data_IF_353387402105
#
_entry.id   IF_353387402105
#
_cell.length_a   1.000
_cell.length_b   1.000
_cell.length_c   1.000
_cell.angle_alpha   90.00
_cell.angle_beta   90.00
_cell.angle_gamma   90.00
#
_symmetry.space_group_name_H-M   'P 1'
#
loop_
_entity.id
_entity.type
_entity.pdbx_description
1 polymer ?
#
# COMPACT_ATOMS: atom_id res chain seq x y z
N UNK A 1 -52.20 1.05 62.05
CA UNK A 1 -50.52 -0.01 61.71
C UNK A 1 -51.23 -0.70 60.37
N UNK A 2 -49.81 -0.51 59.25
CA UNK A 2 -48.64 0.36 59.46
C UNK A 2 -48.48 0.18 57.53
N UNK A 3 -47.87 1.09 56.94
CA UNK A 3 -47.59 0.57 55.79
C UNK A 3 -46.25 0.65 55.65
N UNK A 4 -45.84 -0.60 54.70
CA UNK A 4 -44.74 -0.64 54.28
C UNK A 4 -44.56 -0.90 52.66
N UNK A 5 -43.98 0.63 52.24
CA UNK A 5 -43.54 0.76 51.14
C UNK A 5 -42.33 -0.26 50.80
N UNK A 6 -41.68 -0.85 49.75
CA UNK A 6 -40.67 -0.75 49.07
C UNK A 6 -40.26 -0.41 47.85
N UNK A 7 -39.42 0.20 48.03
CA UNK A 7 -38.89 0.69 46.78
C UNK A 7 -37.80 -0.06 46.33
N UNK A 8 -38.18 -0.20 45.16
CA UNK A 8 -36.97 -0.99 44.39
C UNK A 8 -36.39 0.07 43.12
N UNK A 9 -35.45 0.42 43.27
CA UNK A 9 -34.30 1.67 42.28
C UNK A 9 -33.72 0.66 40.77
N UNK A 10 -34.52 0.88 39.82
CA UNK A 10 -34.74 0.28 38.59
C UNK A 10 -33.11 1.06 38.01
N UNK A 11 -31.37 0.50 37.68
CA UNK A 11 -30.68 1.42 37.49
C UNK A 11 -30.85 1.23 35.81
N UNK A 12 -30.81 2.87 35.32
CA UNK A 12 -31.36 3.39 33.91
C UNK A 12 -29.77 2.65 33.04
N UNK A 13 -30.20 1.53 32.33
CA UNK A 13 -28.79 1.12 31.63
C UNK A 13 -28.75 2.30 30.26
N UNK A 14 -28.11 3.76 30.32
CA UNK A 14 -28.05 4.31 29.54
C UNK A 14 -27.13 3.86 28.20
N UNK A 15 -27.56 3.42 27.63
CA UNK A 15 -26.93 2.54 26.20
C UNK A 15 -26.86 4.12 25.52
N UNK A 16 -25.44 4.43 26.09
CA UNK A 16 -25.05 5.53 24.96
C UNK A 16 -24.17 5.01 23.46
N UNK A 17 -25.10 4.50 22.73
CA UNK A 17 -25.24 4.69 21.09
C UNK A 17 -24.43 5.22 20.60
N UNK A 18 -23.06 6.34 20.81
CA UNK A 18 -22.70 6.95 19.92
C UNK A 18 -22.14 7.08 18.88
N UNK A 19 -22.99 6.69 17.43
CA UNK A 19 -22.54 6.49 16.29
C UNK A 19 -21.42 7.79 16.37
N UNK A 20 -20.40 7.76 16.38
CA UNK A 20 -19.52 9.17 16.17
C UNK A 20 -19.76 8.81 14.64
N UNK A 21 -20.42 9.77 13.64
CA UNK A 21 -20.11 9.84 12.27
C UNK A 21 -18.76 11.08 12.09
N UNK A 22 -17.91 9.94 12.47
CA UNK A 22 -16.38 10.59 12.29
C UNK A 22 -16.81 11.16 10.49
N UNK A 23 -16.91 12.51 10.12
CA UNK A 23 -16.46 12.82 9.43
C UNK A 23 -14.92 12.62 9.07
N UNK A 24 -14.43 12.21 8.04
CA UNK A 24 -12.64 12.32 7.72
C UNK A 24 -12.57 13.81 7.52
N UNK A 25 -11.78 14.07 8.61
CA UNK A 25 -10.51 15.41 7.83
C UNK A 25 -9.69 15.02 6.45
N UNK A 26 -10.27 14.19 5.74
CA UNK A 26 -9.36 13.69 4.44
C UNK A 26 -10.01 14.18 3.67
N UNK A 27 -8.85 14.50 2.66
CA UNK A 27 -9.27 15.60 1.14
C UNK A 27 -9.07 14.17 0.14
N UNK A 28 -9.26 13.37 0.17
CA UNK A 28 -8.75 12.29 -0.57
C UNK A 28 -8.40 12.43 -1.93
N UNK A 29 -7.23 11.49 -1.91
CA UNK A 29 -6.78 11.46 -3.71
C UNK A 29 -7.08 11.12 -4.50
N UNK A 30 -8.54 10.84 -4.20
CA UNK A 30 -9.42 10.51 -5.42
C UNK A 30 -10.72 8.69 -4.74
N UNK A 31 -11.63 9.01 -6.00
CA UNK A 31 -12.11 7.74 -5.04
C UNK A 31 -11.72 6.44 -5.93
N UNK A 32 -11.24 5.68 -4.44
CA UNK A 32 -11.06 4.19 -4.91
C UNK A 32 -12.45 3.26 -5.79
N UNK A 33 -12.18 2.46 -6.88
CA UNK A 33 -12.97 1.60 -7.39
C UNK A 33 -13.14 0.36 -7.09
N UNK A 34 -11.82 -0.44 -6.22
CA UNK A 34 -11.53 -1.58 -5.93
C UNK A 34 -11.26 -1.92 -4.26
N UNK A 35 -11.56 -3.00 -4.09
CA UNK A 35 -11.18 -4.06 -2.55
C UNK A 35 -9.78 -3.56 -2.26
N UNK A 36 -9.03 -3.50 -1.38
CA UNK A 36 -7.83 -2.78 -0.62
C UNK A 36 -7.86 -3.67 0.61
N UNK A 37 -6.15 -4.16 0.72
CA UNK A 37 -6.06 -4.10 2.18
C UNK A 37 -6.09 -3.48 3.15
N UNK A 38 -6.35 -3.71 4.12
CA UNK A 38 -6.75 -3.27 5.67
C UNK A 38 -5.35 -2.94 6.27
N UNK A 39 -5.21 -1.89 6.78
CA UNK A 39 -3.44 -1.75 7.71
C UNK A 39 -3.45 -0.22 7.25
N UNK A 40 -1.97 0.25 8.26
CA UNK A 40 -1.71 1.49 7.48
C UNK A 40 -0.36 1.38 6.53
N UNK A 41 0.32 2.55 5.77
CA UNK A 41 1.26 2.59 4.78
C UNK A 41 2.46 1.57 4.99
N UNK A 42 3.34 1.29 5.90
CA UNK A 42 4.32 0.12 6.38
C UNK A 42 3.84 -0.86 6.65
N UNK A 43 2.35 -1.11 7.00
CA UNK A 43 2.13 -2.61 6.88
C UNK A 43 1.05 -3.25 5.68
N UNK A 44 0.53 -2.73 4.54
CA UNK A 44 0.12 -2.56 3.46
C UNK A 44 1.27 -2.91 2.48
N UNK A 45 2.49 -1.85 2.26
CA UNK A 45 3.70 -2.09 1.79
C UNK A 45 4.35 -3.38 2.17
N UNK A 46 4.59 -3.63 3.47
CA UNK A 46 4.98 -4.96 3.78
C UNK A 46 4.22 -6.27 3.11
N UNK A 47 3.24 -6.44 4.00
CA UNK A 47 2.11 -7.48 2.60
C UNK A 47 1.92 -7.60 1.21
N UNK A 48 2.40 -6.34 0.61
CA UNK A 48 2.76 -6.34 -0.77
C UNK A 48 3.78 -7.14 -1.16
N UNK A 49 5.00 -7.13 -0.61
CA UNK A 49 6.41 -7.33 -0.64
C UNK A 49 6.24 -9.06 -0.40
N UNK A 50 5.70 -9.21 1.10
CA UNK A 50 5.26 -10.46 0.94
C UNK A 50 5.28 -11.46 0.17
N UNK A 51 3.63 -10.98 -0.14
CA UNK A 51 2.98 -11.58 -1.34
C UNK A 51 3.70 -11.90 -2.79
N UNK A 52 4.29 -11.11 -3.25
CA UNK A 52 5.16 -10.84 -4.09
C UNK A 52 6.23 -12.11 -3.92
N UNK A 53 6.93 -12.21 -2.90
CA UNK A 53 8.24 -12.73 -2.76
C UNK A 53 7.11 -14.33 -2.19
N UNK A 54 6.20 -14.50 -1.43
CA UNK A 54 5.71 -15.80 -1.77
C UNK A 54 5.41 -16.31 -2.87
N UNK A 55 4.42 -15.57 -4.08
CA UNK A 55 4.07 -16.07 -5.00
C UNK A 55 4.58 -15.40 -6.45
N UNK A 56 6.26 -15.93 -6.24
CA UNK A 56 6.82 -15.78 -7.67
C UNK A 56 6.74 -15.62 -8.96
N UNK A 57 5.67 -15.14 -9.15
CA UNK A 57 5.10 -14.73 -10.26
C UNK A 57 4.79 -13.44 -10.75
N UNK A 58 4.88 -12.70 -11.68
CA UNK A 58 4.33 -11.32 -12.43
C UNK A 58 2.92 -11.25 -12.88
N UNK A 59 1.91 -11.91 -11.86
CA UNK A 59 0.71 -11.83 -12.36
C UNK A 59 0.17 -10.57 -11.52
N UNK A 60 0.09 -9.34 -12.41
CA UNK A 60 0.09 -8.00 -11.72
C UNK A 60 -1.56 -7.84 -11.27
N UNK A 61 -2.01 -8.86 -11.64
CA UNK A 61 -4.00 -9.18 -11.57
C UNK A 61 -3.79 -9.40 -9.97
N UNK A 62 -3.37 -10.15 -9.51
CA UNK A 62 -3.68 -10.65 -7.75
C UNK A 62 -2.58 -9.79 -6.72
N UNK A 63 -1.93 -8.59 -7.42
CA UNK A 63 -1.43 -7.35 -6.94
C UNK A 63 -2.37 -6.75 -6.76
N UNK A 64 -3.61 -6.13 -7.33
CA UNK A 64 -4.35 -5.15 -7.72
C UNK A 64 -5.11 -4.53 -6.14
N UNK A 65 -5.04 -5.61 -5.14
CA UNK A 65 -5.51 -4.69 -3.75
C UNK A 65 -4.64 -3.51 -3.40
N UNK A 66 -3.33 -4.05 -3.77
CA UNK A 66 -1.93 -3.33 -3.04
C UNK A 66 -1.61 -1.60 -3.95
N UNK A 67 -2.43 -2.05 -4.88
CA UNK A 67 -2.03 -1.08 -5.93
C UNK A 67 -2.79 0.26 -6.06
N UNK A 68 -2.22 1.41 -6.54
CA UNK A 68 -3.40 2.43 -6.57
C UNK A 68 -4.69 1.84 -8.30
N UNK A 69 -5.44 2.79 -8.19
CA UNK A 69 -6.35 2.32 -9.44
C UNK A 69 -5.39 3.02 -10.90
N UNK A 70 -4.58 4.06 -10.67
CA UNK A 70 -3.71 5.19 -11.71
C UNK A 70 -2.63 3.81 -11.95
N UNK A 71 -1.78 3.26 -10.90
CA UNK A 71 -0.69 2.19 -11.33
C UNK A 71 -1.32 0.84 -11.93
N UNK A 72 -2.27 0.29 -11.18
CA UNK A 72 -2.92 -0.87 -11.63
C UNK A 72 -3.17 -0.45 -13.25
N UNK A 73 -4.11 0.51 -13.48
CA UNK A 73 -4.28 0.96 -15.06
C UNK A 73 -3.32 0.87 -16.02
N UNK A 74 -2.15 1.38 -15.60
CA UNK A 74 -0.85 2.04 -16.05
C UNK A 74 -0.10 0.53 -16.44
N UNK A 75 -0.29 -0.58 -15.84
CA UNK A 75 0.74 -1.41 -16.06
C UNK A 75 -0.28 -2.41 -16.27
N UNK A 76 -1.41 -2.33 -16.57
CA UNK A 76 -2.35 -3.52 -17.13
C UNK A 76 -2.69 -3.12 -18.56
N UNK A 77 -2.09 -2.09 -18.66
CA UNK A 77 -2.07 -1.18 -20.16
C UNK A 77 -0.44 -1.69 -21.11
N UNK A 78 0.13 -1.15 -20.00
CA UNK A 78 1.66 -1.67 -20.55
C UNK A 78 1.73 -3.23 -21.05
N UNK A 79 0.84 -3.95 -19.98
CA UNK A 79 1.17 -5.84 -19.84
C UNK A 79 0.11 -6.01 -21.26
N UNK A 80 -0.45 -5.11 -22.07
CA UNK A 80 -0.79 -5.43 -23.96
C UNK A 80 0.17 -4.67 -24.76
N UNK A 81 0.79 -4.06 -24.11
CA UNK A 81 1.79 -3.92 -25.40
C UNK A 81 2.88 -4.51 -25.57
N UNK A 82 3.98 -5.40 -26.27
CA UNK A 82 4.45 -5.93 -26.49
C UNK A 82 6.28 -4.61 -26.45
N UNK A 83 6.31 -3.54 -26.44
CA UNK A 83 7.08 -2.87 -26.22
C UNK A 83 7.52 -2.72 -24.74
N UNK A 84 6.75 -2.64 -23.50
CA UNK A 84 7.11 -3.14 -22.19
C UNK A 84 7.17 -4.65 -22.00
N UNK A 85 7.40 -5.42 -22.48
CA UNK A 85 7.35 -7.21 -22.19
C UNK A 85 8.61 -7.25 -21.76
N UNK A 86 9.54 -6.90 -21.89
CA UNK A 86 10.95 -6.98 -21.62
C UNK A 86 10.39 -6.52 -19.37
N UNK A 87 10.56 -5.40 -19.45
CA UNK A 87 9.97 -4.56 -18.22
C UNK A 87 9.30 -5.50 -17.49
N UNK A 88 8.30 -6.11 -17.70
CA UNK A 88 6.83 -6.93 -17.20
C UNK A 88 7.81 -8.53 -17.10
N UNK A 89 8.43 -8.74 -17.60
CA UNK A 89 9.18 -10.01 -17.32
C UNK A 89 9.69 -10.47 -16.95
N UNK A 90 10.35 -9.27 -15.89
CA UNK A 90 11.55 -9.56 -15.00
C UNK A 90 10.38 -8.83 -13.84
N UNK A 91 11.27 -8.60 -12.72
CA UNK A 91 10.93 -8.05 -11.38
C UNK A 91 10.68 -6.45 -11.80
N UNK A 92 9.67 -5.65 -11.97
CA UNK A 92 9.59 -4.20 -12.14
C UNK A 92 8.93 -3.31 -10.96
N UNK A 93 8.64 -4.54 -9.76
CA UNK A 93 8.77 -3.28 -8.26
C UNK A 93 9.77 -3.51 -7.23
N UNK A 94 10.90 -3.59 -8.24
CA UNK A 94 12.47 -3.29 -7.35
C UNK A 94 13.73 -2.61 -8.39
N UNK A 95 14.43 -2.68 -8.23
CA UNK A 95 15.50 -1.50 -8.98
C UNK A 95 16.49 -2.95 -9.49
N UNK A 96 16.07 -3.96 -8.98
CA UNK A 96 16.84 -5.32 -10.06
C UNK A 96 15.96 -6.05 -10.92
N UNK A 97 16.20 -6.92 -11.67
CA UNK A 97 15.44 -7.66 -12.53
C UNK A 97 14.72 -8.97 -12.09
N UNK A 98 15.76 -9.29 -10.53
CA UNK A 98 15.37 -10.40 -9.97
C UNK A 98 14.58 -10.58 -8.17
N UNK A 99 13.87 -11.08 -8.44
CA UNK A 99 12.62 -11.04 -7.10
C UNK A 99 13.68 -11.48 -5.95
N UNK A 100 13.52 -10.67 -4.93
CA UNK A 100 13.97 -10.55 -3.88
C UNK A 100 14.04 -11.97 -2.51
N UNK A 101 14.63 -12.18 -2.26
CA UNK A 101 14.00 -13.41 -1.18
C UNK A 101 13.41 -13.20 0.27
N UNK A 102 13.80 -11.86 0.63
CA UNK A 102 13.38 -10.97 1.70
C UNK A 102 12.94 -9.66 1.45
N UNK A 103 12.24 -8.43 1.93
CA UNK A 103 12.09 -7.27 2.01
C UNK A 103 11.78 -6.65 3.32
N UNK A 104 12.47 -5.71 3.57
CA UNK A 104 11.68 -4.92 4.98
C UNK A 104 11.18 -3.73 4.86
N UNK A 105 9.92 -3.47 5.06
CA UNK A 105 9.46 -1.39 5.20
C UNK A 105 9.65 -0.94 6.04
N UNK A 106 10.26 0.04 5.95
CA UNK A 106 10.56 1.14 7.12
C UNK A 106 9.11 1.66 7.71
N UNK A 107 9.31 2.02 8.87
CA UNK A 107 8.00 2.06 9.62
C UNK A 107 7.24 3.85 8.92
N UNK A 108 6.27 4.26 8.53
CA UNK A 108 6.06 5.03 8.28
C UNK A 108 5.96 6.31 9.38
N UNK A 109 5.72 5.68 11.05
CA UNK A 109 6.14 6.21 12.17
C UNK A 109 7.26 7.34 12.08
N UNK A 110 8.37 6.90 11.48
CA UNK A 110 9.86 8.24 11.29
C UNK A 110 9.17 9.12 10.60
N UNK A 111 8.07 9.41 9.51
CA UNK A 111 7.76 10.89 8.80
C UNK A 111 7.30 11.37 9.89
N UNK A 112 7.67 12.84 10.07
CA UNK A 112 7.27 13.89 10.70
C UNK A 112 5.95 14.29 10.42
N UNK A 113 5.57 14.36 9.20
CA UNK A 113 3.97 14.89 9.03
C UNK A 113 3.31 13.50 8.76
N UNK A 114 2.57 12.89 10.00
CA UNK A 114 1.54 12.19 9.73
C UNK A 114 0.23 12.11 8.78
N UNK A 115 0.21 13.57 8.52
CA UNK A 115 -1.15 13.95 7.48
C UNK A 115 -0.44 13.53 5.97
N UNK A 116 0.63 13.10 6.06
CA UNK A 116 1.46 13.12 4.59
C UNK A 116 0.43 12.47 3.76
N UNK A 117 0.13 12.60 2.56
CA UNK A 117 -1.17 11.84 1.72
C UNK A 117 -0.07 10.63 0.87
N UNK A 118 1.03 11.29 0.65
CA UNK A 118 2.13 10.77 0.10
C UNK A 118 3.25 10.50 0.87
N UNK A 119 3.29 9.34 1.45
CA UNK A 119 4.40 8.21 2.39
C UNK A 119 5.55 7.66 1.52
N UNK A 120 6.37 8.40 1.22
CA UNK A 120 7.82 7.59 0.55
C UNK A 120 8.14 6.75 1.60
N UNK A 121 8.17 5.16 1.47
CA UNK A 121 8.32 4.31 2.57
C UNK A 121 9.86 3.56 2.18
N UNK A 122 11.43 3.69 2.85
CA UNK A 122 12.13 2.70 2.27
C UNK A 122 12.00 1.47 2.36
N UNK A 123 12.45 0.56 1.69
CA UNK A 123 12.50 -0.74 1.27
C UNK A 123 13.97 -1.72 1.14
N UNK A 124 14.23 -2.13 2.35
CA UNK A 124 15.66 -2.91 2.03
C UNK A 124 15.18 -4.47 1.88
N UNK A 125 16.10 -4.63 0.79
CA UNK A 125 15.57 -5.71 -0.28
C UNK A 125 16.88 -6.87 -0.78
N UNK A 126 16.68 -7.97 -0.17
CA UNK A 126 17.75 -9.16 0.13
C UNK A 126 17.27 -10.07 -1.07
N UNK A 127 18.64 -10.37 -1.48
CA UNK A 127 18.70 -11.57 -2.47
C UNK A 127 19.99 -12.49 -2.05
N UNK A 128 20.40 -13.58 -1.64
CA UNK A 128 21.16 -14.28 -1.20
C UNK A 128 22.37 -13.50 -0.67
N UNK A 129 23.71 -13.13 -0.53
CA UNK A 129 24.44 -11.78 0.25
C UNK A 129 24.41 -10.93 -0.46
N UNK A 130 23.06 -10.45 -1.18
CA UNK A 130 22.88 -9.06 -2.48
C UNK A 130 21.73 -8.18 -1.44
N UNK A 131 22.43 -7.56 -1.30
CA UNK A 131 21.19 -6.22 -0.31
C UNK A 131 21.04 -4.78 -1.74
N UNK A 132 19.82 -4.43 -1.40
CA UNK A 132 19.61 -3.10 -1.86
C UNK A 132 18.56 -2.74 -1.55
N UNK A 133 18.50 -1.27 -1.77
CA UNK A 133 17.22 -0.06 -1.12
C UNK A 133 16.44 0.27 -2.61
N UNK A 134 15.06 0.36 -1.87
CA UNK A 134 14.23 1.00 -2.98
C UNK A 134 13.67 2.14 -2.11
N UNK A 135 12.74 2.68 -2.95
CA UNK A 135 11.78 3.63 -2.35
C UNK A 135 10.14 3.19 -2.32
N UNK A 136 9.09 3.09 -2.11
CA UNK A 136 7.99 2.97 -2.45
C UNK A 136 7.09 3.83 -1.95
N UNK A 137 5.89 4.19 -2.98
CA UNK A 137 5.44 5.29 -2.91
C UNK A 137 3.81 5.22 -2.20
N UNK A 138 3.68 5.36 -1.03
CA UNK A 138 2.30 5.47 -0.68
C UNK A 138 1.24 6.04 -0.67
N UNK A 139 0.23 6.28 -1.27
CA UNK A 139 -1.19 6.95 -1.25
C UNK A 139 -2.11 6.14 -0.67
N UNK A 140 -3.23 7.48 -0.22
CA UNK A 140 -4.38 7.07 0.49
C UNK A 140 -5.48 7.10 -0.71
N UNK A 141 -5.99 6.21 -1.60
CA UNK A 141 -7.71 6.23 -2.08
C UNK A 141 -8.46 5.71 -1.47
N UNK A 142 -9.27 6.73 -1.16
CA UNK A 142 -10.65 6.48 -0.08
C UNK A 142 -10.05 6.10 1.06
N UNK A 143 -10.07 5.59 1.82
CA UNK A 143 -9.91 4.90 2.93
C UNK A 143 -8.81 3.60 3.07
N UNK A 144 -8.09 3.40 1.55
CA UNK A 144 -7.23 2.74 1.45
C UNK A 144 -5.63 3.38 1.59
N UNK A 145 -5.00 2.83 1.97
CA UNK A 145 -3.24 2.72 1.41
C UNK A 145 -3.04 1.74 0.49
N UNK A 146 -2.43 2.57 -0.49
CA UNK A 146 -1.86 2.09 -2.13
C UNK A 146 -0.54 2.24 -2.36
N UNK A 147 0.30 1.21 -2.75
CA UNK A 147 1.48 1.49 -3.90
C UNK A 147 0.57 2.67 -4.96
N UNK A 148 1.50 3.75 -5.10
CA UNK A 148 1.50 4.48 -6.56
C UNK A 148 2.68 4.48 -7.23
N UNK A 149 3.55 4.39 -7.41
CA UNK A 149 4.92 4.12 -7.60
C UNK A 149 5.87 3.35 -6.88
N UNK A 150 7.00 2.99 -7.53
CA UNK A 150 8.39 2.34 -6.79
C UNK A 150 9.41 3.25 -7.32
N UNK A 151 10.51 3.95 -6.75
CA UNK A 151 11.21 4.49 -7.17
C UNK A 151 13.11 3.78 -6.68
N UNK A 152 13.93 3.50 -7.79
CA UNK A 152 14.63 2.61 -7.61
C UNK A 152 16.08 3.31 -7.11
N UNK A 153 16.48 3.20 -6.13
CA UNK A 153 17.94 3.28 -6.00
C UNK A 153 18.89 2.53 -5.69
N UNK A 154 18.85 1.12 -5.81
CA UNK A 154 19.46 0.25 -6.04
C UNK A 154 20.35 -0.02 -7.00
N UNK A 155 20.44 1.13 -8.01
CA UNK A 155 20.89 1.19 -9.41
C UNK A 155 20.14 0.29 -10.32
N UNK A 156 19.44 1.14 -10.37
CA UNK A 156 18.07 0.75 -11.97
C UNK A 156 18.73 -0.29 -12.97
N UNK A 157 18.40 -1.32 -13.41
CA UNK A 157 18.50 -2.17 -14.99
C UNK A 157 17.01 -1.86 -15.58
N UNK A 158 16.08 -1.18 -15.11
CA UNK A 158 14.62 -1.32 -15.96
C UNK A 158 15.23 -0.19 -16.50
N UNK A 159 15.35 1.32 -16.21
CA UNK A 159 15.47 2.37 -16.77
C UNK A 159 16.85 2.95 -16.54
N UNK A 160 16.53 4.28 -17.47
CA UNK A 160 17.37 5.51 -16.60
C UNK A 160 16.65 6.21 -15.93
N UNK A 161 15.26 6.37 -16.09
CA UNK A 161 14.36 7.20 -15.47
C UNK A 161 13.79 6.25 -13.64
N UNK A 162 14.10 6.95 -12.66
CA UNK A 162 14.06 6.76 -11.56
C UNK A 162 13.08 6.21 -11.19
N UNK A 163 11.91 5.76 -11.55
CA UNK A 163 10.96 5.34 -10.86
C UNK A 163 9.83 4.11 -11.92
N UNK A 164 9.27 3.22 -11.55
CA UNK A 164 8.27 2.35 -11.95
C UNK A 164 7.46 3.06 -12.89
N UNK A 165 7.09 3.96 -12.91
CA UNK A 165 6.01 4.83 -13.99
C UNK A 165 7.07 5.34 -14.98
N UNK A 166 7.69 5.87 -14.35
CA UNK A 166 8.57 6.75 -15.23
C UNK A 166 9.07 5.52 -16.69
N UNK A 167 9.39 4.45 -15.72
CA UNK A 167 10.26 3.26 -16.79
C UNK A 167 9.21 2.84 -17.96
N UNK A 168 7.76 3.06 -17.79
CA UNK A 168 6.64 2.46 -18.53
C UNK A 168 5.91 3.29 -19.56
N UNK A 169 5.96 4.60 -18.76
CA UNK A 169 5.81 5.68 -20.04
C UNK A 169 6.98 6.41 -20.76
N UNK A 170 8.06 6.77 -20.06
CA UNK A 170 9.08 6.54 -21.41
C UNK A 170 9.75 5.74 -22.33
N UNK A 171 9.00 4.47 -22.39
CA UNK A 171 9.15 3.60 -23.55
C UNK A 171 8.48 3.31 -24.63
#
# INVERSE_FOLDING_TARGET
MRYRSLSLLIPCALLLSACTTVTPAYKDNGPRTGSCVQGGPDSVAQQFYDYRIQHRSNDITALRPYLSDKLATLLSDASRDNSHRELLSSDPFSSRTTLPDSAHVASASTIPNRDARNIPLRVDLEQGDQGWQDEVLMIQEGQCWVIDDVRYLGGSVHATAGTLRQSIENR
#
